data_IF_457779906392
#
_entry.id   IF_457779906392
#
_cell.length_a   1.000
_cell.length_b   1.000
_cell.length_c   1.000
_cell.angle_alpha   90.00
_cell.angle_beta   90.00
_cell.angle_gamma   90.00
#
_symmetry.space_group_name_H-M   'P 1'
#
loop_
_entity.id
_entity.type
_entity.pdbx_description
1 polymer ?
#
# COMPACT_ATOMS: atom_id res chain seq x y z
N UNK A 1 9.73 53.78 -8.29
CA UNK A 1 10.23 52.83 -7.31
C UNK A 1 9.98 53.33 -6.04
N UNK A 2 10.42 54.42 -5.63
CA UNK A 2 10.32 55.28 -4.33
C UNK A 2 9.08 55.35 -3.45
N UNK A 3 8.07 55.33 -4.26
CA UNK A 3 6.40 55.10 -4.14
C UNK A 3 5.82 54.10 -3.47
N UNK A 4 6.38 52.95 -3.86
CA UNK A 4 6.17 51.41 -3.59
C UNK A 4 6.95 50.86 -1.86
N UNK A 5 8.55 51.73 -1.76
CA UNK A 5 8.61 51.60 -0.49
C UNK A 5 8.17 52.46 0.92
N UNK A 6 7.33 53.89 -0.15
CA UNK A 6 6.37 54.51 0.98
C UNK A 6 5.32 53.98 1.32
N UNK A 7 4.85 53.33 0.48
CA UNK A 7 3.83 52.68 0.60
C UNK A 7 4.04 51.17 1.77
N UNK A 8 4.93 50.53 1.21
CA UNK A 8 5.32 49.41 2.27
C UNK A 8 5.78 49.62 3.60
N UNK A 9 6.27 51.03 4.03
CA UNK A 9 6.91 51.42 5.14
C UNK A 9 5.43 52.28 5.63
N UNK A 10 4.71 52.81 5.20
CA UNK A 10 3.03 53.46 5.62
C UNK A 10 2.17 51.99 6.54
N UNK A 11 2.25 50.67 5.39
CA UNK A 11 1.73 49.90 5.81
C UNK A 11 2.08 48.95 7.09
N UNK A 12 3.44 48.72 7.50
CA UNK A 12 4.33 48.07 8.01
C UNK A 12 3.92 49.08 9.68
N UNK A 13 4.27 50.46 9.44
CA UNK A 13 3.85 51.43 10.47
C UNK A 13 2.17 51.13 11.14
N UNK A 14 1.06 51.11 10.27
CA UNK A 14 -0.29 50.63 10.30
C UNK A 14 -0.23 49.43 11.16
N UNK A 15 0.41 47.96 10.39
CA UNK A 15 0.15 46.73 11.84
C UNK A 15 0.90 46.86 12.93
N UNK A 16 1.98 47.68 12.79
CA UNK A 16 2.78 48.19 14.03
C UNK A 16 1.67 49.03 15.77
N UNK A 17 1.00 49.71 14.99
CA UNK A 17 0.17 50.59 15.47
C UNK A 17 -1.11 49.68 15.54
N UNK A 18 -1.31 49.05 15.87
CA UNK A 18 -3.18 47.82 15.62
C UNK A 18 -2.45 46.70 16.06
N UNK A 19 -1.44 46.24 17.15
CA UNK A 19 -0.50 45.03 17.37
C UNK A 19 -1.90 43.77 17.78
N UNK A 20 -3.22 44.17 18.38
CA UNK A 20 -3.95 43.01 18.96
C UNK A 20 -4.47 42.25 17.79
N UNK A 21 -5.22 43.37 17.02
CA UNK A 21 -5.88 43.18 15.73
C UNK A 21 -5.17 42.49 14.59
N UNK A 22 -4.01 42.73 14.17
CA UNK A 22 -3.01 42.72 13.00
C UNK A 22 -2.49 41.00 13.79
N UNK A 23 -2.27 40.72 14.79
CA UNK A 23 -1.65 39.75 15.70
C UNK A 23 -3.05 38.46 15.00
N UNK A 24 -4.25 38.26 15.91
CA UNK A 24 -5.31 37.72 15.87
C UNK A 24 -5.67 37.45 14.25
N UNK A 25 -5.63 38.26 13.67
CA UNK A 25 -5.93 37.76 12.50
C UNK A 25 -4.87 36.79 11.43
N UNK A 26 -3.49 37.55 11.77
CA UNK A 26 -2.59 36.78 11.74
C UNK A 26 -2.45 34.85 12.10
N UNK A 27 -3.09 35.11 13.33
CA UNK A 27 -2.70 33.77 13.59
C UNK A 27 -3.93 33.17 13.67
N UNK A 28 -4.94 33.43 13.23
CA UNK A 28 -5.92 32.87 12.60
C UNK A 28 -5.79 31.90 11.18
N UNK A 29 -5.31 32.72 10.13
CA UNK A 29 -4.45 32.50 9.02
C UNK A 29 -3.78 31.46 9.11
N UNK A 30 -2.59 31.67 10.07
CA UNK A 30 -1.80 30.29 10.40
C UNK A 30 -2.13 28.61 10.62
N UNK A 31 -3.33 29.21 12.07
CA UNK A 31 -3.94 28.11 12.06
C UNK A 31 -4.29 27.49 11.06
N UNK A 32 -5.31 27.97 10.27
CA UNK A 32 -6.55 27.82 9.47
C UNK A 32 -5.60 27.11 8.31
N UNK A 33 -4.81 27.76 7.88
CA UNK A 33 -3.88 27.00 6.58
C UNK A 33 -3.02 25.51 6.93
N UNK A 34 -2.23 25.93 8.48
CA UNK A 34 -1.78 24.54 8.78
C UNK A 34 -2.94 23.72 9.36
N UNK A 35 -3.58 23.76 10.03
CA UNK A 35 -4.81 22.68 9.91
C UNK A 35 -4.85 21.76 8.85
N UNK A 36 -5.11 22.79 7.41
CA UNK A 36 -5.18 22.01 6.30
C UNK A 36 -4.17 21.07 5.78
N UNK A 37 -2.63 21.95 5.87
CA UNK A 37 -1.41 21.51 5.39
C UNK A 37 -1.37 19.70 6.18
N UNK A 38 -1.38 20.22 7.49
CA UNK A 38 -1.73 18.79 8.56
C UNK A 38 -2.87 17.80 8.09
N UNK A 39 -3.81 18.31 8.09
CA UNK A 39 -5.08 16.65 7.34
C UNK A 39 -4.80 16.56 6.30
N UNK A 40 -4.18 17.13 5.46
CA UNK A 40 -4.06 16.61 3.73
C UNK A 40 -2.78 15.21 4.05
N UNK A 41 -1.86 15.51 4.78
CA UNK A 41 -0.35 15.12 4.75
C UNK A 41 -1.30 14.17 5.58
N UNK A 42 -1.84 13.55 6.54
CA UNK A 42 -2.13 12.66 7.24
C UNK A 42 -3.13 11.62 6.66
N UNK A 43 -3.88 12.70 5.76
CA UNK A 43 -4.91 11.85 4.95
C UNK A 43 -4.00 10.62 3.51
N UNK A 44 -3.39 11.73 2.78
CA UNK A 44 -2.83 11.23 1.77
C UNK A 44 -0.96 10.03 2.62
N UNK A 45 -0.98 10.31 3.42
CA UNK A 45 0.10 9.57 4.28
C UNK A 45 -0.31 8.47 4.47
N UNK A 46 -1.61 8.10 5.57
CA UNK A 46 -2.73 7.50 5.94
C UNK A 46 -3.14 6.23 4.72
N UNK A 47 -3.47 7.01 3.67
CA UNK A 47 -3.90 5.78 2.02
C UNK A 47 -2.77 5.32 1.21
N UNK A 48 -1.50 5.86 1.21
CA UNK A 48 -0.31 5.67 0.99
C UNK A 48 0.34 3.84 2.32
N UNK A 49 -0.03 4.36 3.18
CA UNK A 49 0.67 3.25 4.43
C UNK A 49 -0.52 2.25 3.99
N UNK A 50 -1.66 2.27 3.77
CA UNK A 50 -3.07 1.32 3.55
C UNK A 50 -2.87 0.40 2.09
N UNK A 51 -2.62 1.41 1.45
CA UNK A 51 -2.12 0.76 0.16
C UNK A 51 -0.98 -0.22 -0.07
N UNK A 52 0.18 0.25 0.60
CA UNK A 52 1.45 -0.51 0.94
C UNK A 52 1.11 -1.85 1.70
N UNK A 53 0.47 -1.75 2.84
CA UNK A 53 0.20 -2.66 3.90
C UNK A 53 -0.75 -3.86 2.97
N UNK A 54 -1.79 -2.95 1.98
CA UNK A 54 -2.63 -4.06 1.24
C UNK A 54 -1.47 -4.86 0.09
N UNK A 55 -0.92 -4.26 -0.21
CA UNK A 55 0.28 -4.62 -1.43
C UNK A 55 0.87 -5.96 -0.80
N UNK A 56 1.48 -5.53 0.13
CA UNK A 56 2.04 -6.42 1.16
C UNK A 56 1.34 -7.70 1.17
N UNK A 57 -0.02 -7.79 1.10
CA UNK A 57 -0.81 -8.84 1.34
C UNK A 57 -0.88 -10.30 0.64
N UNK A 58 0.02 -9.74 -0.86
CA UNK A 58 0.32 -10.31 -2.19
C UNK A 58 -1.00 -10.02 -2.76
N UNK A 59 -1.43 -9.26 -3.42
CA UNK A 59 -3.10 -8.86 -4.41
C UNK A 59 -2.75 -9.34 -5.78
N UNK A 60 -1.61 -9.89 -5.87
CA UNK A 60 -0.93 -10.04 -7.30
C UNK A 60 -0.33 -11.50 -7.20
N UNK A 61 -1.15 -12.43 -6.41
CA UNK A 61 -0.94 -14.44 -6.04
C UNK A 61 -2.22 -14.73 -7.05
N UNK A 62 -1.54 -15.62 -7.82
CA UNK A 62 -2.57 -16.41 -8.64
C UNK A 62 -2.17 -17.95 -7.83
N UNK A 63 -3.17 -18.62 -7.10
CA UNK A 63 -2.78 -19.55 -5.96
C UNK A 63 -3.56 -20.70 -7.11
N UNK A 64 -2.48 -22.00 -7.52
CA UNK A 64 -3.03 -23.00 -8.21
C UNK A 64 -3.31 -24.32 -7.58
N UNK A 65 -4.14 -25.02 -6.97
CA UNK A 65 -4.15 -26.75 -6.95
C UNK A 65 -4.28 -27.20 -7.56
N UNK A 66 -4.22 -28.33 -7.65
CA UNK A 66 -4.56 -29.85 -8.53
C UNK A 66 -5.59 -30.44 -7.77
N UNK A 67 -6.76 -30.96 -8.70
CA UNK A 67 -7.64 -31.19 -8.35
C UNK A 67 -7.93 -32.78 -7.57
N UNK A 68 -9.17 -32.69 -6.76
CA UNK A 68 -9.03 -33.91 -5.81
C UNK A 68 -9.27 -35.14 -6.71
N UNK A 69 -9.09 -36.18 -6.56
CA UNK A 69 -9.66 -37.47 -7.21
C UNK A 69 -10.85 -37.77 -6.33
N UNK A 70 -11.86 -38.43 -6.79
CA UNK A 70 -12.70 -39.56 -6.19
C UNK A 70 -12.52 -40.97 -6.80
N UNK A 71 -12.14 -41.97 -5.92
CA UNK A 71 -11.90 -43.24 -6.21
C UNK A 71 -13.39 -44.15 -5.55
N UNK A 72 -13.96 -44.75 -6.36
CA UNK A 72 -14.96 -45.75 -5.44
C UNK A 72 -16.24 -45.11 -4.63
N UNK A 73 -16.40 -43.95 -5.39
CA UNK A 73 -17.17 -43.38 -4.36
C UNK A 73 -16.45 -41.53 -2.75
N UNK A 74 -15.51 -42.96 -2.82
CA UNK A 74 -14.91 -41.57 -1.83
C UNK A 74 -14.07 -40.21 -2.22
N UNK A 75 -14.44 -39.48 -1.49
CA UNK A 75 -13.80 -38.44 -1.77
C UNK A 75 -12.09 -38.72 -1.37
N UNK A 76 -10.70 -38.44 -1.89
CA UNK A 76 -9.80 -38.61 -1.51
C UNK A 76 -8.86 -37.20 -1.10
N UNK A 77 -10.05 -36.45 -0.95
CA UNK A 77 -9.19 -35.00 -0.70
C UNK A 77 -8.03 -34.20 -1.87
N UNK A 78 -8.43 -32.76 -1.75
CA UNK A 78 -7.37 -31.84 -2.60
C UNK A 78 -5.96 -32.52 -3.14
N UNK A 79 -5.63 -33.05 -3.59
CA UNK A 79 -4.14 -33.14 -4.05
C UNK A 79 -3.79 -34.51 -3.87
N UNK A 80 -5.11 -35.67 -4.13
CA UNK A 80 -4.75 -37.05 -4.35
C UNK A 80 -4.51 -37.32 -5.79
N UNK A 81 -4.54 -36.59 -6.44
CA UNK A 81 -3.57 -36.66 -7.87
C UNK A 81 -2.93 -35.54 -8.13
N UNK A 82 -1.38 -35.47 -7.56
CA UNK A 82 -0.93 -34.24 -8.42
C UNK A 82 -0.24 -34.60 -9.59
N UNK A 83 -1.23 -33.73 -10.18
CA UNK A 83 -0.54 -34.08 -11.84
C UNK A 83 0.80 -32.43 -12.42
N UNK A 84 0.31 -31.67 -11.22
CA UNK A 84 1.22 -30.44 -11.37
C UNK A 84 2.59 -31.24 -11.37
N UNK A 85 3.65 -30.98 -12.17
CA UNK A 85 5.01 -31.58 -12.34
C UNK A 85 6.19 -30.29 -12.44
N UNK A 86 7.25 -30.38 -12.20
CA UNK A 86 8.34 -29.41 -12.61
C UNK A 86 8.29 -28.74 -13.63
N UNK A 87 7.97 -29.43 -14.54
CA UNK A 87 8.09 -28.92 -15.51
C UNK A 87 7.38 -28.32 -16.17
N UNK A 88 5.66 -28.13 -15.75
CA UNK A 88 4.56 -26.75 -15.85
C UNK A 88 5.10 -25.69 -15.05
N UNK A 89 5.85 -25.61 -14.24
CA UNK A 89 6.49 -24.70 -13.65
C UNK A 89 7.66 -24.19 -14.25
N UNK A 90 8.49 -24.61 -15.15
CA UNK A 90 9.48 -24.30 -16.00
C UNK A 90 8.68 -23.58 -17.43
N UNK A 91 7.45 -24.41 -17.92
CA UNK A 91 6.70 -23.91 -18.90
C UNK A 91 6.00 -22.68 -18.63
N UNK A 92 5.35 -22.33 -17.28
CA UNK A 92 4.39 -21.44 -16.90
C UNK A 92 5.79 -19.73 -16.89
N UNK A 93 7.12 -20.37 -16.39
CA UNK A 93 8.10 -19.27 -16.15
C UNK A 93 8.62 -18.76 -17.49
N UNK A 94 8.86 -19.37 -18.72
CA UNK A 94 8.97 -18.75 -19.75
C UNK A 94 7.98 -18.33 -20.59
N UNK A 95 6.75 -19.09 -20.68
CA UNK A 95 5.51 -18.34 -21.72
C UNK A 95 4.81 -17.54 -20.52
N UNK A 96 5.18 -17.08 -20.22
CA UNK A 96 3.91 -15.95 -19.38
C UNK A 96 4.44 -14.87 -19.11
N UNK A 97 4.11 -14.07 -20.12
CA UNK A 97 5.18 -12.43 -19.81
C UNK A 97 5.00 -11.48 -18.43
N UNK A 98 3.38 -12.09 -18.26
CA UNK A 98 3.31 -10.87 -16.82
C UNK A 98 3.32 -11.23 -15.71
N UNK A 99 3.83 -12.56 -15.69
CA UNK A 99 3.97 -12.84 -14.55
C UNK A 99 5.44 -12.46 -13.58
N UNK A 100 5.72 -11.75 -12.14
CA UNK A 100 7.16 -11.62 -11.98
C UNK A 100 7.82 -12.76 -11.18
N UNK A 101 7.39 -13.84 -10.82
CA UNK A 101 7.85 -14.95 -10.61
C UNK A 101 6.26 -16.67 -10.26
N UNK A 102 7.26 -17.08 -10.16
CA UNK A 102 6.61 -18.69 -9.94
C UNK A 102 7.04 -19.28 -9.18
N UNK A 103 6.28 -20.00 -8.13
CA UNK A 103 7.00 -20.74 -6.42
C UNK A 103 6.43 -22.04 -6.55
N UNK A 104 7.01 -23.35 -6.53
CA UNK A 104 6.32 -24.36 -6.78
C UNK A 104 6.20 -24.83 -5.11
N UNK A 105 5.14 -25.58 -4.48
CA UNK A 105 4.77 -25.84 -2.96
C UNK A 105 4.39 -27.12 -3.08
N UNK A 106 5.37 -28.11 -1.96
CA UNK A 106 4.94 -29.40 -2.18
C UNK A 106 5.23 -29.71 -0.96
N UNK A 107 3.97 -30.09 -0.13
CA UNK A 107 3.62 -30.69 1.29
C UNK A 107 3.57 -32.32 1.15
N UNK A 108 5.09 -32.96 1.57
CA UNK A 108 4.92 -34.32 1.89
C UNK A 108 4.54 -34.60 3.24
N UNK A 109 3.87 -36.17 3.56
CA UNK A 109 3.85 -36.36 5.28
C UNK A 109 4.80 -37.08 5.18
N UNK A 110 5.30 -37.63 6.68
CA UNK A 110 6.51 -39.08 6.38
C UNK A 110 5.96 -39.32 7.73
N UNK A 111 5.49 -40.41 7.75
CA UNK A 111 5.07 -41.04 9.48
C UNK A 111 6.48 -42.04 9.63
N UNK A 112 7.06 -41.54 10.80
CA UNK A 112 8.13 -42.20 11.59
C UNK A 112 7.16 -43.71 11.80
N UNK A 113 7.97 -44.77 11.67
CA UNK A 113 7.74 -45.85 12.28
C UNK A 113 8.78 -46.33 13.39
N UNK A 114 9.00 -46.18 14.58
CA UNK A 114 9.93 -46.16 15.70
C UNK A 114 10.03 -47.55 15.76
N UNK A 115 10.55 -48.86 15.91
CA UNK A 115 10.47 -49.47 16.79
C UNK A 115 11.26 -49.55 18.16
#
# INVERSE_FOLDING_TARGET
>A
MLEFKNLLRTAFKSILKNRMRSLLTSLGIIIGVSSVIVMTAIGEGSQAQIAQRINALGTDLIIVFPSAVRSGGVSMGAGSQNRLTLDDVEKIKKDATLLKGVSPVVTAGSQIIGG
#
